data_IF_482607254183
#
_entry.id   IF_482607254183
#
_cell.length_a   1.000
_cell.length_b   1.000
_cell.length_c   1.000
_cell.angle_alpha   90.00
_cell.angle_beta   90.00
_cell.angle_gamma   90.00
#
_symmetry.space_group_name_H-M   'P 1'
#
loop_
_entity.id
_entity.type
_entity.pdbx_description
1 polymer ?
#
# COMPACT_ATOMS: atom_id res chain seq x y z
N UNK A 1 74.01 59.15 20.67
CA UNK A 1 73.25 59.90 20.11
C UNK A 1 72.48 58.31 19.79
N UNK A 2 71.58 57.65 19.93
CA UNK A 2 70.76 56.39 20.16
C UNK A 2 69.59 56.98 19.25
N UNK A 3 69.19 56.16 18.08
CA UNK A 3 67.92 56.32 17.36
C UNK A 3 67.52 55.45 17.54
N UNK A 4 65.87 54.93 18.19
CA UNK A 4 65.23 53.66 18.34
C UNK A 4 64.05 54.17 17.28
N UNK A 5 64.22 52.85 16.45
CA UNK A 5 63.42 52.80 15.48
C UNK A 5 61.83 51.93 16.34
N UNK A 6 60.80 52.53 15.95
CA UNK A 6 59.70 51.81 16.25
C UNK A 6 58.73 51.16 15.29
N UNK A 7 59.27 49.84 14.89
CA UNK A 7 58.76 48.87 14.05
C UNK A 7 56.88 48.16 14.50
N UNK A 8 55.90 48.74 14.06
CA UNK A 8 54.74 48.17 14.46
C UNK A 8 54.24 47.10 13.78
N UNK A 9 54.33 46.31 13.95
CA UNK A 9 53.64 44.80 13.56
C UNK A 9 52.13 45.23 13.33
N UNK A 10 51.40 45.17 11.98
CA UNK A 10 49.73 45.19 12.03
C UNK A 10 49.81 43.25 11.90
N UNK A 11 49.07 42.94 12.89
CA UNK A 11 48.46 41.54 13.17
C UNK A 11 47.01 41.73 12.35
N UNK A 12 47.15 41.23 10.87
CA UNK A 12 45.68 40.78 9.96
C UNK A 12 45.44 39.47 11.16
N UNK A 13 44.42 39.71 11.68
CA UNK A 13 43.62 38.30 12.03
C UNK A 13 42.49 37.86 10.54
N UNK A 14 43.12 37.17 9.78
CA UNK A 14 42.29 36.43 9.19
C UNK A 14 41.22 35.66 9.81
N UNK A 15 40.16 36.00 10.26
CA UNK A 15 39.12 35.27 10.94
C UNK A 15 38.30 34.59 9.69
N UNK A 16 38.68 33.04 9.44
CA UNK A 16 38.31 32.24 8.77
C UNK A 16 36.77 31.76 9.68
N UNK A 17 35.34 32.30 9.10
CA UNK A 17 34.36 32.01 9.22
C UNK A 17 34.39 30.29 9.02
N UNK A 18 34.27 29.31 9.70
CA UNK A 18 33.98 27.82 9.28
C UNK A 18 32.53 27.78 9.64
N UNK A 19 31.88 28.18 8.64
CA UNK A 19 30.23 27.94 8.51
C UNK A 19 30.05 26.51 8.68
N UNK A 20 30.17 25.57 9.71
CA UNK A 20 29.55 24.23 10.19
C UNK A 20 28.05 24.43 9.50
N UNK A 21 28.09 24.06 8.20
CA UNK A 21 26.41 23.24 8.08
C UNK A 21 26.23 22.07 8.90
N UNK A 22 25.54 22.30 10.31
CA UNK A 22 24.87 21.46 10.86
C UNK A 22 24.29 20.71 9.60
N UNK A 23 24.57 19.21 9.34
CA UNK A 23 23.48 18.72 8.60
C UNK A 23 22.71 18.14 10.10
N UNK A 24 21.97 18.45 9.48
CA UNK A 24 20.18 18.58 10.01
C UNK A 24 19.63 16.61 10.03
N UNK A 25 19.92 16.40 11.26
CA UNK A 25 19.78 15.17 11.27
C UNK A 25 18.45 14.94 10.63
N UNK A 26 18.77 13.35 9.55
CA UNK A 26 17.21 13.07 9.85
C UNK A 26 16.36 12.48 10.52
N UNK A 27 15.01 12.61 10.49
CA UNK A 27 14.59 12.13 11.27
C UNK A 27 13.80 10.40 10.51
N UNK A 28 14.02 9.53 11.48
CA UNK A 28 13.95 8.59 10.91
C UNK A 28 12.80 7.93 11.21
N UNK A 29 12.31 7.20 10.21
CA UNK A 29 10.50 6.74 9.71
C UNK A 29 10.72 5.00 9.34
N UNK A 30 9.90 4.34 10.66
CA UNK A 30 9.99 2.82 10.02
C UNK A 30 8.58 2.83 9.08
N UNK A 31 8.22 2.54 8.23
CA UNK A 31 7.01 2.15 7.26
C UNK A 31 6.95 0.66 6.46
N UNK A 32 5.57 0.53 7.50
CA UNK A 32 5.70 -0.98 7.51
C UNK A 32 4.60 -1.31 6.24
N UNK A 33 4.90 -1.92 5.28
CA UNK A 33 4.10 -2.80 4.12
C UNK A 33 3.46 -3.76 4.28
N UNK A 34 2.15 -4.02 3.52
CA UNK A 34 0.88 -5.00 3.88
C UNK A 34 1.78 -6.51 3.14
N UNK A 35 3.02 -6.55 2.60
CA UNK A 35 2.97 -7.72 1.67
C UNK A 35 4.56 -7.72 1.54
N UNK A 36 4.88 -8.74 0.73
CA UNK A 36 5.72 -8.97 0.30
C UNK A 36 6.63 -7.68 -0.63
N UNK A 37 7.73 -7.62 -0.96
CA UNK A 37 8.24 -5.87 -2.02
C UNK A 37 8.04 -6.81 -3.44
N UNK A 38 7.46 -5.75 -4.50
CA UNK A 38 7.56 -5.91 -5.54
C UNK A 38 6.98 -4.74 -6.69
N UNK A 39 6.28 -4.60 -7.88
CA UNK A 39 5.54 -3.56 -7.86
C UNK A 39 4.14 -3.07 -7.93
N UNK A 40 3.72 -3.33 -6.42
CA UNK A 40 2.88 -2.85 -5.40
C UNK A 40 3.73 -1.66 -4.28
N UNK A 41 4.73 -1.87 -4.26
CA UNK A 41 5.76 -0.96 -3.50
C UNK A 41 6.69 0.18 -4.41
N UNK A 42 7.06 -0.16 -5.75
CA UNK A 42 7.41 0.96 -6.35
C UNK A 42 7.70 2.40 -6.50
N UNK A 43 6.26 2.91 -5.89
CA UNK A 43 6.19 4.44 -5.57
C UNK A 43 7.46 4.07 -4.41
N UNK A 44 6.92 3.88 -3.02
CA UNK A 44 8.28 3.85 -2.18
C UNK A 44 9.40 3.74 -2.35
N UNK A 45 9.69 2.97 -3.04
CA UNK A 45 11.13 2.43 -3.14
C UNK A 45 12.01 3.75 -4.35
N UNK A 46 11.14 3.82 -5.12
CA UNK A 46 11.62 5.26 -5.80
C UNK A 46 11.59 6.59 -4.78
N UNK A 47 10.76 6.82 -3.98
CA UNK A 47 11.07 7.95 -3.02
C UNK A 47 11.97 7.99 -2.13
N UNK A 48 12.43 6.74 -1.98
CA UNK A 48 14.25 6.06 -1.38
C UNK A 48 15.00 6.58 -2.72
N UNK A 49 14.92 5.37 -3.63
CA UNK A 49 16.20 5.64 -4.64
C UNK A 49 16.46 7.01 -5.15
N UNK A 50 15.36 7.92 -5.54
CA UNK A 50 15.16 9.21 -5.85
C UNK A 50 15.50 10.18 -5.16
N UNK A 51 15.64 9.67 -3.12
CA UNK A 51 15.68 10.74 -2.12
C UNK A 51 14.91 11.62 -2.28
N UNK A 52 13.73 11.68 -2.52
CA UNK A 52 12.61 12.60 -1.66
C UNK A 52 12.00 12.38 -0.21
N UNK A 53 12.68 11.01 0.11
CA UNK A 53 12.58 11.26 1.63
C UNK A 53 13.65 12.21 1.78
N UNK A 54 15.05 11.50 1.82
CA UNK A 54 16.05 12.42 2.13
C UNK A 54 15.88 13.78 2.04
N UNK A 55 15.73 14.38 0.46
CA UNK A 55 15.37 16.05 0.51
C UNK A 55 14.21 16.24 1.70
N UNK A 56 13.35 15.68 1.82
CA UNK A 56 12.34 16.17 2.59
C UNK A 56 12.41 15.97 4.51
N UNK A 57 13.87 14.96 5.22
CA UNK A 57 14.59 15.41 6.05
C UNK A 57 14.34 14.51 6.84
N UNK A 58 13.83 13.13 5.82
CA UNK A 58 13.71 11.59 6.34
C UNK A 58 14.34 10.74 6.25
N UNK A 59 15.26 9.67 7.15
CA UNK A 59 15.26 8.15 6.58
C UNK A 59 14.85 7.94 7.17
N UNK A 60 14.19 7.05 5.81
CA UNK A 60 12.62 5.82 5.65
C UNK A 60 13.08 4.40 5.37
N UNK A 61 13.08 3.56 6.40
CA UNK A 61 13.48 2.24 6.49
C UNK A 61 11.88 1.78 5.81
N UNK A 62 11.99 0.77 5.01
CA UNK A 62 10.62 0.39 4.28
C UNK A 62 10.83 -1.09 5.01
N UNK A 63 9.77 -1.49 5.50
CA UNK A 63 10.09 -3.22 5.88
C UNK A 63 9.04 -3.79 5.59
N UNK A 64 9.12 -5.08 4.85
CA UNK A 64 8.17 -6.29 4.57
C UNK A 64 6.87 -6.46 5.14
N UNK A 65 5.86 -7.32 4.63
CA UNK A 65 4.80 -7.12 5.45
C UNK A 65 4.31 -8.46 4.62
N UNK A 66 2.94 -9.49 5.96
CA UNK A 66 2.78 -10.55 4.94
C UNK A 66 1.34 -10.72 5.34
N UNK A 67 0.89 -9.66 4.71
CA UNK A 67 -1.05 -9.49 4.70
C UNK A 67 -1.50 -8.51 5.57
N UNK A 68 -2.66 -7.25 4.82
CA UNK A 68 -3.10 -6.55 5.63
C UNK A 68 -3.51 -6.62 6.86
N UNK A 69 -4.51 -7.47 6.90
CA UNK A 69 -4.89 -7.27 8.13
C UNK A 69 -3.42 -7.66 9.22
N UNK A 70 -2.59 -8.28 9.23
CA UNK A 70 -1.71 -8.52 10.30
C UNK A 70 -0.56 -6.95 10.62
N UNK A 71 -0.49 -6.47 9.66
CA UNK A 71 0.01 -4.83 9.26
C UNK A 71 -1.06 -3.86 10.12
N UNK A 72 -2.62 -4.04 9.80
CA UNK A 72 -3.19 -2.87 10.58
C UNK A 72 -2.87 -3.42 12.28
N UNK A 73 -2.92 -4.54 12.37
CA UNK A 73 -3.00 -4.89 13.60
C UNK A 73 -1.62 -4.95 14.44
N UNK A 74 0.00 -4.81 13.80
CA UNK A 74 0.91 -3.34 14.09
C UNK A 74 0.79 -2.72 14.77
N UNK A 75 0.34 -1.49 13.63
CA UNK A 75 -0.14 -0.28 13.88
C UNK A 75 -1.27 -0.20 14.97
N UNK A 76 -2.22 -0.96 15.20
CA UNK A 76 -3.13 -1.06 16.49
C UNK A 76 -2.66 -1.18 17.74
N UNK A 77 -1.86 -2.57 17.78
CA UNK A 77 -0.93 -2.84 19.00
C UNK A 77 0.45 -2.13 19.24
N UNK A 78 0.55 -0.77 18.58
CA UNK A 78 1.71 0.08 19.14
C UNK A 78 2.84 -0.49 17.80
N UNK A 79 2.94 -1.41 17.90
CA UNK A 79 4.40 -2.13 17.22
C UNK A 79 4.62 -1.21 16.24
N UNK A 80 4.05 -0.77 15.42
CA UNK A 80 4.37 -0.01 13.91
C UNK A 80 3.45 1.31 14.82
N UNK A 81 3.88 2.58 13.82
CA UNK A 81 3.19 3.64 13.91
C UNK A 81 2.96 4.58 12.61
N UNK A 82 3.35 3.88 11.09
CA UNK A 82 2.86 4.06 9.79
C UNK A 82 3.42 3.30 8.97
N UNK A 83 2.08 2.79 8.14
CA UNK A 83 2.35 1.67 7.37
C UNK A 83 1.21 2.04 6.23
N UNK A 84 1.28 0.70 5.21
CA UNK A 84 0.51 0.97 3.93
C UNK A 84 -0.02 -0.93 3.95
N UNK A 85 -1.67 -0.67 4.12
CA UNK A 85 -2.14 -1.78 4.02
C UNK A 85 -3.65 -1.67 3.04
N UNK A 86 -4.26 -2.59 2.87
CA UNK A 86 -5.91 -2.10 1.90
C UNK A 86 -6.74 -1.48 2.95
N UNK A 87 -7.76 -0.80 3.23
CA UNK A 87 -8.28 -0.08 3.60
C UNK A 87 -9.22 -0.80 4.41
N UNK A 88 -9.95 -1.74 3.56
CA UNK A 88 -11.35 -2.57 4.83
C UNK A 88 -10.84 -3.21 5.88
N UNK A 89 -9.14 -3.45 5.77
CA UNK A 89 -8.36 -4.43 7.40
C UNK A 89 -7.85 -3.13 8.40
N UNK A 90 -8.10 -1.77 7.46
CA UNK A 90 -7.48 -0.92 8.58
C UNK A 90 -9.01 -0.37 8.88
N UNK A 91 -9.87 -0.25 8.54
CA UNK A 91 -11.18 0.24 8.75
C UNK A 91 -11.97 -0.62 9.57
N UNK A 92 -11.99 -1.78 9.73
CA UNK A 92 -12.45 -2.82 10.62
C UNK A 92 -11.70 -2.75 11.93
N UNK A 93 -10.32 -2.40 12.18
CA UNK A 93 -10.11 -2.60 13.16
C UNK A 93 -10.32 -0.97 14.00
N UNK A 94 -10.46 0.15 13.20
CA UNK A 94 -11.14 1.08 13.03
C UNK A 94 -12.19 1.12 14.20
N UNK A 95 -13.17 0.66 13.24
CA UNK A 95 -14.88 0.06 13.90
C UNK A 95 -14.77 -0.38 15.05
N UNK A 96 -13.82 -1.07 15.57
CA UNK A 96 -13.39 -2.03 16.90
C UNK A 96 -12.97 -0.86 17.84
N UNK A 97 -12.44 0.38 17.46
CA UNK A 97 -11.83 1.61 18.87
C UNK A 97 -10.48 1.32 18.35
N UNK A 98 -9.61 0.93 17.48
CA UNK A 98 -8.02 1.03 17.30
C UNK A 98 -7.83 2.33 16.87
N UNK A 99 -6.44 3.13 17.56
CA UNK A 99 -6.66 4.17 17.40
C UNK A 99 -5.57 4.78 16.73
N UNK A 100 -5.88 4.47 15.10
CA UNK A 100 -5.66 4.57 14.12
C UNK A 100 -6.26 5.53 12.60
N UNK A 101 -5.69 5.98 11.67
CA UNK A 101 -6.48 6.86 10.62
C UNK A 101 -5.73 6.70 9.36
N UNK A 102 -6.56 6.10 8.38
CA UNK A 102 -6.33 6.77 6.71
C UNK A 102 -5.82 7.90 6.57
N UNK A 103 -4.35 7.97 5.96
CA UNK A 103 -4.13 9.37 5.56
C UNK A 103 -3.74 9.95 4.23
N UNK A 104 -3.79 8.46 3.12
CA UNK A 104 -3.87 8.35 1.80
C UNK A 104 -3.98 7.39 1.31
N UNK A 105 -5.17 7.53 0.74
CA UNK A 105 -5.66 6.16 -0.32
C UNK A 105 -5.74 6.20 -1.55
N UNK A 106 -4.33 5.57 -1.94
CA UNK A 106 -3.43 5.14 -3.03
C UNK A 106 -4.76 4.44 -3.83
N UNK A 107 -4.68 3.20 -3.87
CA UNK A 107 -5.63 2.47 -4.71
C UNK A 107 -7.10 2.80 -4.86
N UNK A 108 -7.90 3.51 -5.49
CA UNK A 108 -8.98 3.95 -5.89
C UNK A 108 -10.05 2.43 -5.96
N UNK A 109 -9.79 1.20 -6.06
CA UNK A 109 -10.21 -0.03 -6.57
C UNK A 109 -9.38 -0.78 -6.08
N UNK A 110 -9.87 -2.09 -5.47
CA UNK A 110 -8.88 -3.33 -4.77
C UNK A 110 -8.64 -3.99 -6.06
N UNK A 111 -7.44 -4.42 -5.70
CA UNK A 111 -7.05 -5.19 -6.90
C UNK A 111 -7.55 -7.21 -6.05
N UNK A 112 -8.28 -7.25 -5.36
CA UNK A 112 -8.55 -8.44 -4.80
C UNK A 112 -9.47 -9.53 -6.14
N UNK A 113 -8.92 -10.86 -6.22
CA UNK A 113 -10.21 -11.45 -7.37
C UNK A 113 -10.11 -12.86 -6.62
N UNK A 114 -10.53 -13.81 -7.23
CA UNK A 114 -10.98 -15.27 -7.06
C UNK A 114 -10.10 -15.66 -8.60
N UNK A 115 -8.98 -16.48 -8.25
CA UNK A 115 -8.26 -16.53 -9.37
C UNK A 115 -8.29 -18.83 -9.93
N UNK A 116 -8.68 -19.07 -10.56
CA UNK A 116 -8.70 -20.41 -10.81
C UNK A 116 -8.02 -21.26 -12.43
N UNK A 117 -7.92 -22.65 -12.34
CA UNK A 117 -6.85 -22.72 -13.33
C UNK A 117 -7.76 -22.72 -14.42
N UNK A 118 -7.84 -22.77 -15.75
CA UNK A 118 -9.02 -22.99 -16.56
C UNK A 118 -9.48 -24.08 -16.92
N UNK A 119 -8.63 -25.35 -16.31
CA UNK A 119 -8.69 -26.58 -16.19
C UNK A 119 -9.34 -27.47 -15.43
N UNK A 120 -9.68 -26.41 -14.30
CA UNK A 120 -10.68 -26.91 -13.33
C UNK A 120 -11.73 -26.79 -13.52
N UNK A 121 -12.66 -26.13 -14.64
CA UNK A 121 -13.87 -25.84 -15.22
C UNK A 121 -14.47 -24.95 -14.87
N UNK A 122 -14.58 -23.98 -14.02
CA UNK A 122 -14.91 -22.90 -13.31
C UNK A 122 -14.51 -21.30 -14.48
N UNK A 123 -15.62 -21.30 -14.52
CA UNK A 123 -16.11 -20.06 -15.68
C UNK A 123 -16.46 -18.95 -15.11
N UNK A 124 -17.37 -19.29 -14.07
CA UNK A 124 -18.50 -18.19 -12.94
C UNK A 124 -17.83 -18.39 -11.72
N UNK A 125 -18.12 -16.88 -10.59
CA UNK A 125 -18.40 -17.61 -9.46
C UNK A 125 -19.39 -18.20 -9.02
N UNK A 126 -20.41 -18.88 -9.80
CA UNK A 126 -21.59 -20.08 -9.40
C UNK A 126 -20.72 -21.33 -9.16
N UNK A 127 -19.78 -21.27 -10.02
CA UNK A 127 -18.77 -22.63 -10.23
C UNK A 127 -18.10 -23.01 -9.37
N UNK A 128 -18.16 -21.86 -8.39
CA UNK A 128 -17.75 -22.41 -6.55
C UNK A 128 -18.32 -23.59 -6.17
N UNK A 129 -19.52 -23.82 -6.30
CA UNK A 129 -20.08 -24.43 -5.54
C UNK A 129 -19.60 -25.75 -5.50
N UNK A 130 -19.66 -26.21 -4.11
CA UNK A 130 -18.90 -27.90 -3.70
C UNK A 130 -17.14 -27.58 -4.06
N UNK A 131 -16.83 -26.54 -4.46
CA UNK A 131 -15.44 -26.21 -4.65
C UNK A 131 -14.63 -26.24 -3.50
N UNK A 132 -13.05 -26.12 -3.16
CA UNK A 132 -12.27 -25.73 -2.36
C UNK A 132 -11.39 -25.08 -2.63
N UNK A 133 -11.45 -23.89 -1.85
CA UNK A 133 -11.37 -22.52 -2.42
C UNK A 133 -10.30 -22.13 -1.13
N UNK A 134 -8.59 -21.70 -1.42
CA UNK A 134 -7.72 -21.05 -0.93
C UNK A 134 -8.23 -19.80 -0.59
N UNK A 135 -7.53 -19.48 0.91
CA UNK A 135 -7.84 -18.51 1.72
C UNK A 135 -6.42 -17.99 2.50
N UNK A 136 -5.73 -16.81 1.92
CA UNK A 136 -4.66 -16.44 2.40
C UNK A 136 -4.24 -15.89 3.71
N UNK A 137 -4.32 -16.40 5.04
CA UNK A 137 -4.11 -16.12 6.28
C UNK A 137 -3.50 -14.79 6.14
N UNK A 138 -4.11 -13.98 7.64
CA UNK A 138 -4.29 -12.54 7.77
C UNK A 138 -3.80 -11.67 6.39
N UNK A 139 -4.99 -11.69 5.75
CA UNK A 139 -5.20 -10.74 4.54
C UNK A 139 -6.53 -10.20 4.53
N UNK A 140 -6.80 -9.41 3.92
CA UNK A 140 -8.07 -8.65 3.75
C UNK A 140 -8.91 -9.74 2.84
N UNK A 141 -8.67 -10.03 1.90
CA UNK A 141 -9.15 -11.16 0.87
C UNK A 141 -10.43 -12.16 1.57
N UNK A 142 -10.24 -12.72 2.85
CA UNK A 142 -11.25 -13.48 3.40
C UNK A 142 -12.34 -12.98 3.83
N UNK A 143 -11.69 -11.83 4.48
CA UNK A 143 -12.62 -10.82 5.40
C UNK A 143 -14.12 -9.98 4.37
N UNK A 144 -13.56 -10.11 3.51
CA UNK A 144 -14.15 -9.60 2.10
C UNK A 144 -15.02 -10.65 1.11
N UNK A 145 -14.85 -11.96 1.72
CA UNK A 145 -15.33 -12.64 0.77
C UNK A 145 -16.98 -13.28 0.67
N UNK A 146 -17.08 -13.06 1.71
CA UNK A 146 -19.04 -12.73 2.23
C UNK A 146 -19.27 -11.95 1.46
N UNK A 147 -19.06 -10.67 1.36
CA UNK A 147 -19.83 -9.92 0.39
C UNK A 147 -19.61 -9.82 -1.07
N UNK A 148 -18.44 -10.55 -1.40
CA UNK A 148 -18.04 -11.26 -3.05
C UNK A 148 -19.16 -12.03 -3.29
N UNK A 149 -19.62 -13.48 -2.06
CA UNK A 149 -20.62 -13.78 -2.19
C UNK A 149 -21.98 -13.70 -2.41
N UNK A 150 -22.21 -12.22 -1.52
CA UNK A 150 -23.95 -12.07 -1.17
C UNK A 150 -24.12 -11.50 -2.26
N UNK A 151 -23.68 -10.10 -3.23
CA UNK A 151 -23.74 -10.17 -4.81
C UNK A 151 -23.54 -10.94 -6.05
N UNK A 152 -23.22 -11.86 -5.30
CA UNK A 152 -22.87 -13.10 -6.83
C UNK A 152 -23.99 -13.72 -6.16
N UNK A 153 -25.19 -13.79 -5.04
CA UNK A 153 -25.91 -15.08 -4.98
C UNK A 153 -25.65 -16.45 -4.15
N UNK A 154 -24.28 -16.13 -3.90
CA UNK A 154 -24.11 -17.32 -3.15
C UNK A 154 -23.58 -16.79 -1.65
N UNK A 155 -23.14 -18.32 -0.96
CA UNK A 155 -22.46 -18.30 0.67
C UNK A 155 -21.58 -18.90 1.06
N UNK A 156 -20.91 -18.85 2.03
CA UNK A 156 -19.60 -19.62 2.59
C UNK A 156 -19.81 -20.89 2.57
N UNK A 157 -21.19 -21.25 2.83
CA UNK A 157 -21.43 -23.36 2.87
C UNK A 157 -21.75 -23.53 1.54
N UNK A 158 -21.25 -23.12 0.48
CA UNK A 158 -21.24 -23.58 -0.82
C UNK A 158 -20.45 -24.11 -1.40
N UNK A 159 -19.47 -23.54 -0.68
CA UNK A 159 -17.82 -24.07 -0.74
C UNK A 159 -17.26 -24.32 0.30
N UNK A 160 -15.83 -25.24 0.42
CA UNK A 160 -15.23 -25.41 1.23
C UNK A 160 -13.79 -24.34 1.59
N UNK A 161 -14.08 -23.39 2.60
CA UNK A 161 -13.00 -22.76 2.70
C UNK A 161 -11.58 -23.09 3.52
N UNK A 162 -10.45 -23.12 3.14
CA UNK A 162 -9.08 -23.79 3.42
C UNK A 162 -8.34 -22.73 3.75
N UNK A 163 -7.86 -22.11 4.86
CA UNK A 163 -6.75 -21.13 5.48
C UNK A 163 -5.80 -21.83 4.94
N UNK A 164 -4.63 -21.05 4.86
CA UNK A 164 -3.55 -21.34 4.47
C UNK A 164 -2.38 -20.18 4.23
N UNK A 165 -1.15 -20.29 4.91
CA UNK A 165 -0.16 -19.74 4.49
C UNK A 165 -0.14 -19.05 3.08
N UNK A 166 0.56 -18.02 2.70
CA UNK A 166 0.79 -16.51 1.74
C UNK A 166 1.74 -17.74 0.81
N UNK A 167 2.56 -18.40 1.65
CA UNK A 167 3.50 -18.89 0.51
C UNK A 167 3.04 -20.20 -0.54
N UNK A 168 2.09 -21.08 0.48
CA UNK A 168 1.32 -22.31 -0.18
C UNK A 168 0.41 -21.90 -0.83
N UNK A 169 -0.70 -20.51 -0.88
CA UNK A 169 -1.26 -20.92 -2.21
C UNK A 169 -1.34 -21.05 -3.48
N UNK A 170 -0.44 -20.65 -4.02
CA UNK A 170 0.04 -20.79 -5.62
C UNK A 170 0.65 -22.21 -5.90
N UNK A 171 1.88 -22.94 -5.79
CA UNK A 171 1.91 -24.09 -4.82
C UNK A 171 0.59 -24.72 -4.88
N UNK A 172 -0.86 -24.74 -3.85
CA UNK A 172 -1.71 -25.37 -3.92
C UNK A 172 -2.53 -25.81 -4.93
N UNK A 173 -2.69 -24.56 -5.51
CA UNK A 173 -3.35 -23.94 -6.60
C UNK A 173 -2.88 -25.35 -7.79
N UNK A 174 -2.09 -24.91 -8.06
CA UNK A 174 -1.31 -25.29 -9.15
C UNK A 174 -0.62 -26.92 -9.05
N UNK A 175 -0.87 -27.42 -7.71
CA UNK A 175 -1.10 -28.99 -7.87
C UNK A 175 -2.44 -29.42 -7.47
N UNK A 176 -3.44 -28.81 -7.41
CA UNK A 176 -4.77 -29.28 -7.45
C UNK A 176 -5.16 -29.74 -6.09
N UNK A 177 -5.01 -29.37 -5.03
CA UNK A 177 -5.00 -29.84 -3.59
C UNK A 177 -6.15 -28.68 -3.22
N UNK A 178 -6.11 -27.32 -4.18
CA UNK A 178 -7.71 -26.29 -3.87
C UNK A 178 -7.91 -26.11 -5.80
N UNK A 179 -9.09 -25.59 -6.09
CA UNK A 179 -10.00 -25.31 -7.41
C UNK A 179 -9.86 -24.01 -7.61
N UNK A 180 -9.72 -23.28 -6.60
CA UNK A 180 -9.27 -21.85 -6.64
C UNK A 180 -9.03 -21.25 -5.30
N UNK A 181 -8.65 -20.31 -5.53
CA UNK A 181 -7.79 -19.43 -4.84
C UNK A 181 -8.56 -17.50 -4.74
N UNK A 182 -8.77 -17.04 -3.41
CA UNK A 182 -8.55 -16.26 -3.00
C UNK A 182 -6.97 -15.51 -3.37
N UNK A 183 -6.74 -14.57 -4.31
CA UNK A 183 -5.93 -13.77 -4.43
C UNK A 183 -6.02 -12.30 -4.89
N UNK A 184 -5.14 -11.69 -6.12
CA UNK A 184 -5.04 -10.69 -6.48
C UNK A 184 -4.43 -10.51 -8.15
N UNK A 185 -5.22 -9.29 -8.69
CA UNK A 185 -4.73 -8.90 -9.93
C UNK A 185 -2.92 -8.80 -10.23
N UNK A 186 -2.32 -8.26 -9.20
CA UNK A 186 -1.20 -7.97 -8.64
C UNK A 186 -0.37 -9.02 -7.82
N UNK A 187 -0.76 -9.69 -7.63
CA UNK A 187 0.11 -10.98 -6.79
C UNK A 187 -0.23 -12.12 -7.68
N UNK A 188 -1.29 -13.04 -6.97
CA UNK A 188 -0.77 -14.19 -7.71
C UNK A 188 -1.40 -14.44 -9.06
N UNK A 189 -2.34 -13.77 -9.36
CA UNK A 189 -2.44 -14.01 -11.25
C UNK A 189 -1.01 -14.02 -11.88
N UNK A 190 -0.55 -13.12 -11.18
CA UNK A 190 0.48 -12.44 -12.51
C UNK A 190 2.01 -13.91 -11.81
N UNK A 191 1.81 -14.21 -11.17
CA UNK A 191 2.66 -15.72 -10.40
C UNK A 191 2.81 -16.82 -11.15
N UNK A 192 0.77 -16.93 -11.43
CA UNK A 192 0.49 -18.09 -12.12
C UNK A 192 0.80 -17.81 -13.82
N UNK A 193 0.40 -16.82 -14.11
CA UNK A 193 0.68 -16.27 -15.66
C UNK A 193 1.83 -16.73 -15.85
N UNK A 194 2.93 -16.47 -15.33
CA UNK A 194 4.32 -16.45 -15.19
C UNK A 194 5.12 -18.00 -15.59
N UNK A 195 3.83 -18.52 -14.74
CA UNK A 195 4.58 -20.40 -14.67
C UNK A 195 3.71 -21.05 -15.71
N UNK A 196 3.08 -20.03 -16.73
CA UNK A 196 2.72 -20.44 -17.86
C UNK A 196 0.84 -21.55 -17.77
N UNK A 197 0.58 -21.36 -16.06
CA UNK A 197 -0.80 -21.19 -16.10
C UNK A 197 -1.96 -20.44 -16.85
N UNK A 198 -2.87 -21.23 -17.14
CA UNK A 198 -4.08 -20.52 -17.75
C UNK A 198 -4.93 -20.36 -17.00
N UNK A 199 -5.54 -18.80 -16.89
CA UNK A 199 -6.58 -18.52 -15.12
C UNK A 199 -7.73 -18.39 -16.01
N UNK A 200 -9.05 -18.60 -15.24
CA UNK A 200 -10.29 -17.72 -15.11
C UNK A 200 -9.95 -17.16 -13.74
N UNK A 201 -10.23 -15.59 -14.08
CA UNK A 201 -10.40 -14.35 -12.95
C UNK A 201 -10.91 -13.83 -13.03
N UNK A 202 -11.98 -13.70 -11.70
CA UNK A 202 -12.72 -13.06 -11.12
C UNK A 202 -12.76 -11.84 -10.29
N UNK A 203 -12.17 -10.52 -10.40
CA UNK A 203 -12.07 -9.61 -10.17
C UNK A 203 -13.17 -8.71 -8.95
N UNK A 204 -12.88 -8.77 -7.62
CA UNK A 204 -14.10 -8.61 -6.63
C UNK A 204 -14.39 -7.03 -7.73
N UNK A 205 -14.13 -6.17 -7.82
CA UNK A 205 -14.61 -5.24 -8.24
C UNK A 205 -15.63 -5.07 -9.62
N UNK A 206 -15.53 -5.97 -10.22
CA UNK A 206 -15.72 -6.04 -11.34
C UNK A 206 -17.37 -7.24 -10.88
N UNK A 207 -16.80 -7.60 -10.18
CA UNK A 207 -18.20 -8.57 -9.63
C UNK A 207 -19.25 -8.07 -8.06
N UNK A 208 -18.96 -7.00 -8.19
CA UNK A 208 -20.31 -6.19 -7.17
C UNK A 208 -19.02 -5.62 -5.83
N UNK A 209 -17.87 -6.08 -5.43
CA UNK A 209 -17.34 -5.23 -4.73
C UNK A 209 -16.42 -4.48 -5.27
N UNK A 210 -16.64 -3.04 -5.69
CA UNK A 210 -15.69 -1.96 -6.18
C UNK A 210 -15.40 -1.11 -4.54
N UNK A 211 -14.41 -1.43 -3.83
CA UNK A 211 -14.15 -0.89 -2.93
C UNK A 211 -12.74 0.19 -2.70
N UNK A 212 -12.45 1.01 -1.81
CA UNK A 212 -11.67 1.30 -1.86
C UNK A 212 -10.40 0.49 -1.30
N UNK A 213 -8.87 0.16 -1.71
CA UNK A 213 -7.93 -0.75 -1.32
C UNK A 213 -6.94 -0.11 -0.49
N UNK A 214 -5.77 -0.18 -0.65
CA UNK A 214 -4.64 0.12 -0.36
C UNK A 214 -4.35 1.35 -0.12
N UNK A 215 -3.95 1.61 1.23
CA UNK A 215 -4.04 2.94 1.80
C UNK A 215 -2.71 3.07 2.44
N UNK A 216 -2.04 4.48 3.07
CA UNK A 216 -1.12 4.82 3.53
C UNK A 216 -2.03 5.09 5.29
N UNK A 217 -1.53 4.62 6.28
CA UNK A 217 -2.19 4.81 7.46
C UNK A 217 -1.37 4.60 8.86
N UNK A 218 -1.40 5.96 9.74
CA UNK A 218 -0.91 6.17 10.88
C UNK A 218 -1.49 6.09 11.88
N UNK A 219 -0.91 5.80 13.33
CA UNK A 219 -1.39 5.53 14.42
C UNK A 219 -1.69 7.13 14.52
N UNK A 220 -3.27 6.99 15.90
CA UNK A 220 -3.66 8.83 16.09
C UNK A 220 -2.37 9.44 17.33
N UNK A 221 -1.59 8.64 17.53
CA UNK A 221 -0.45 9.14 18.42
C UNK A 221 0.46 9.71 17.51
N UNK A 222 1.15 9.04 16.67
CA UNK A 222 2.21 9.57 15.41
C UNK A 222 1.44 10.53 14.89
N UNK A 223 0.21 10.20 14.40
CA UNK A 223 -0.06 11.78 13.35
C UNK A 223 -0.43 13.11 14.89
N UNK A 224 -0.52 12.83 15.72
CA UNK A 224 -0.77 13.85 16.68
C UNK A 224 0.51 14.45 17.05
N UNK A 225 1.53 13.57 17.44
CA UNK A 225 2.96 13.61 17.78
C UNK A 225 3.99 14.01 16.55
N UNK A 226 3.85 13.87 15.83
CA UNK A 226 4.32 14.51 14.14
C UNK A 226 3.72 14.69 13.24
N UNK A 227 2.99 15.64 13.09
CA UNK A 227 2.03 16.06 12.13
C UNK A 227 2.44 16.74 10.63
N UNK A 228 3.95 16.97 10.92
CA UNK A 228 5.06 17.41 9.85
C UNK A 228 5.90 16.56 9.23
N UNK A 229 5.96 15.64 10.03
CA UNK A 229 6.78 14.33 10.01
C UNK A 229 5.97 13.33 8.96
N UNK A 230 4.35 13.24 8.82
CA UNK A 230 3.77 12.84 8.56
C UNK A 230 3.37 13.40 6.68
N UNK A 231 3.08 15.03 6.87
CA UNK A 231 3.01 15.47 5.67
C UNK A 231 3.83 15.34 4.81
N UNK A 232 5.30 15.45 5.03
CA UNK A 232 6.54 15.33 4.25
C UNK A 232 6.80 14.05 3.87
N UNK A 233 6.30 13.07 4.63
CA UNK A 233 5.95 11.11 3.89
C UNK A 233 4.94 11.10 3.27
N UNK A 234 3.97 11.63 3.52
CA UNK A 234 2.99 11.40 2.04
C UNK A 234 3.35 12.16 0.72
N UNK A 235 3.88 13.49 0.88
CA UNK A 235 4.15 14.38 -0.43
C UNK A 235 5.28 13.42 -0.99
N UNK A 236 6.83 13.09 -0.45
CA UNK A 236 7.63 12.45 -0.51
C UNK A 236 6.95 10.95 -1.44
N UNK A 237 6.29 10.26 -0.63
CA UNK A 237 5.76 8.95 -1.16
C UNK A 237 4.89 8.90 -2.71
N UNK A 238 3.77 10.20 -2.61
CA UNK A 238 3.27 10.67 -3.39
C UNK A 238 4.42 11.37 -4.98
N UNK A 239 4.99 12.05 -4.77
CA UNK A 239 6.07 12.17 -5.47
C UNK A 239 6.72 10.78 -6.24
N UNK A 240 6.97 9.78 -5.27
CA UNK A 240 7.65 8.17 -5.35
C UNK A 240 6.89 7.81 -6.34
N UNK A 241 5.08 7.43 -5.83
CA UNK A 241 4.47 7.22 -6.94
C UNK A 241 4.38 7.82 -8.71
N UNK A 242 4.13 9.37 -8.78
CA UNK A 242 3.84 9.98 -9.63
C UNK A 242 5.63 9.87 -10.47
N UNK A 243 6.61 9.65 -10.06
CA UNK A 243 7.94 8.66 -10.94
C UNK A 243 7.91 7.49 -11.08
N UNK A 244 7.22 6.88 -10.47
CA UNK A 244 7.13 5.28 -10.83
C UNK A 244 6.23 5.18 -11.79
N UNK A 245 4.98 5.72 -11.84
CA UNK A 245 4.32 5.49 -13.45
C UNK A 245 4.83 6.38 -14.50
N UNK A 246 5.57 7.33 -14.55
CA UNK A 246 6.34 7.98 -15.44
C UNK A 246 7.61 7.04 -15.89
N UNK A 247 7.96 6.84 -15.31
CA UNK A 247 9.64 5.92 -14.51
C UNK A 247 9.56 4.66 -14.20
N UNK A 248 8.21 3.42 -14.88
CA UNK A 248 8.40 2.38 -14.51
C UNK A 248 9.66 1.44 -14.21
N UNK A 249 10.27 1.35 -15.08
CA UNK A 249 11.41 0.50 -15.56
C UNK A 249 12.64 0.66 -14.02
N UNK A 250 12.92 1.76 -14.24
CA UNK A 250 13.81 3.09 -13.30
C UNK A 250 13.43 2.75 -11.77
N UNK A 251 11.83 2.47 -11.61
CA UNK A 251 10.99 2.76 -10.16
C UNK A 251 11.78 0.71 -9.57
N UNK A 252 11.43 0.04 -10.72
CA UNK A 252 11.37 -1.47 -10.48
C UNK A 252 13.31 -1.54 -10.04
N UNK A 253 14.16 -1.09 -10.59
CA UNK A 253 15.35 -0.88 -10.19
C UNK A 253 15.81 -0.30 -8.77
N UNK A 254 14.67 0.72 -8.49
CA UNK A 254 14.86 1.04 -6.79
C UNK A 254 14.57 -0.04 -6.28
N UNK A 255 13.29 -0.59 -6.80
CA UNK A 255 12.44 -1.89 -5.80
C UNK A 255 13.87 -2.83 -5.80
N UNK A 256 14.82 -3.13 -6.71
CA UNK A 256 15.37 -4.72 -6.43
C UNK A 256 17.04 -3.98 -5.86
N UNK A 257 17.20 -2.42 -5.62
CA UNK A 257 18.05 -2.22 -4.87
C UNK A 257 17.76 -2.02 -3.47
N UNK A 258 16.67 -1.90 -3.07
CA UNK A 258 15.92 -1.94 -1.81
C UNK A 258 15.71 -3.19 -1.39
N UNK A 259 15.66 -3.99 -2.18
CA UNK A 259 15.02 -5.32 -1.95
C UNK A 259 15.54 -5.95 -2.71
N UNK A 260 16.74 -6.93 -2.58
CA UNK A 260 17.75 -7.72 -3.03
C UNK A 260 17.01 -9.03 -3.90
N UNK A 261 16.19 -9.50 -3.30
CA UNK A 261 15.48 -11.17 -3.60
C UNK A 261 14.43 -10.69 -4.52
N UNK A 262 13.72 -9.40 -4.65
CA UNK A 262 12.62 -9.14 -6.12
C UNK A 262 13.08 -10.07 -7.48
N UNK A 263 12.21 -10.28 -7.75
CA UNK A 263 12.02 -10.97 -9.28
C UNK A 263 11.50 -9.71 -9.77
N UNK A 264 12.45 -8.98 -10.84
CA UNK A 264 11.93 -7.67 -11.68
C UNK A 264 11.48 -8.09 -12.27
N UNK A 265 11.50 -9.10 -13.20
CA UNK A 265 10.07 -9.41 -14.47
C UNK A 265 8.94 -9.17 -13.29
N UNK A 266 8.72 -10.18 -12.70
CA UNK A 266 7.27 -10.21 -11.85
C UNK A 266 7.09 -8.89 -11.02
N UNK A 267 7.92 -8.24 -10.71
CA UNK A 267 7.77 -6.68 -10.53
C UNK A 267 7.34 -5.70 -11.20
N UNK A 268 7.88 -6.04 -12.41
CA UNK A 268 7.75 -4.55 -13.29
C UNK A 268 5.92 -5.55 -13.79
N UNK A 269 5.72 -6.90 -14.29
CA UNK A 269 4.53 -7.01 -14.28
C UNK A 269 3.54 -6.91 -13.50
N UNK A 270 3.72 -6.29 -12.30
CA UNK A 270 3.20 -6.01 -11.13
C UNK A 270 2.25 -4.40 -10.72
N UNK A 271 3.96 -3.95 -10.96
CA UNK A 271 3.22 -2.58 -11.39
C UNK A 271 2.47 -2.10 -12.78
N UNK A 272 2.36 -2.78 -13.33
CA UNK A 272 1.67 -2.40 -14.62
C UNK A 272 -0.03 -2.88 -14.52
N UNK A 273 0.23 -4.19 -13.32
CA UNK A 273 -1.05 -4.59 -13.56
C UNK A 273 -1.64 -3.37 -12.16
N UNK A 274 -1.31 -2.67 -11.30
CA UNK A 274 -1.89 -1.60 -10.49
C UNK A 274 -2.01 -0.54 -11.20
N UNK A 275 -1.46 -0.43 -12.45
CA UNK A 275 -1.25 0.94 -12.44
C UNK A 275 -2.99 1.70 -12.70
N UNK A 276 -3.76 0.93 -13.29
CA UNK A 276 -5.15 1.64 -13.78
C UNK A 276 -6.03 1.84 -12.34
N UNK A 277 -5.52 1.40 -11.10
CA UNK A 277 -6.10 1.31 -9.99
C UNK A 277 -5.59 2.66 -9.00
N UNK A 278 -5.27 3.14 -9.38
CA UNK A 278 -4.62 4.72 -9.22
C UNK A 278 -5.83 5.88 -9.62
N UNK A 279 -6.17 5.81 -10.55
CA UNK A 279 -7.25 6.47 -11.05
C UNK A 279 -8.66 5.99 -11.51
N UNK A 280 -9.21 4.68 -11.03
CA UNK A 280 -10.45 4.23 -10.91
C UNK A 280 -11.19 5.06 -10.15
N UNK A 281 -12.61 4.82 -10.69
CA UNK A 281 -13.77 5.02 -10.22
C UNK A 281 -14.14 6.81 -10.60
N UNK A 282 -13.38 7.91 -11.67
CA UNK A 282 -13.36 8.97 -11.71
C UNK A 282 -12.35 9.57 -10.83
N UNK A 283 -11.39 9.03 -9.99
CA UNK A 283 -10.78 9.87 -9.12
C UNK A 283 -9.92 11.09 -9.32
N UNK A 284 -9.55 12.31 -9.14
CA UNK A 284 -9.21 13.29 -9.36
C UNK A 284 -7.69 13.37 -9.21
N UNK A 285 -7.39 12.56 -8.14
CA UNK A 285 -5.76 12.88 -7.66
C UNK A 285 -5.39 10.87 -7.11
N UNK A 286 -3.93 10.84 -7.41
CA UNK A 286 -3.16 9.95 -7.04
C UNK A 286 -3.29 10.31 -4.86
N UNK A 287 -3.67 9.56 -4.64
CA UNK A 287 -3.38 9.86 -3.18
C UNK A 287 -4.53 10.09 -2.54
N UNK A 288 -5.59 10.61 -2.84
CA UNK A 288 -6.68 11.36 -2.51
C UNK A 288 -7.66 10.26 -2.10
N UNK A 289 -8.16 10.56 -0.49
CA UNK A 289 -9.47 9.34 -0.39
C UNK A 289 -10.36 10.62 -1.48
N UNK A 290 -11.58 9.97 -2.22
CA UNK A 290 -12.42 10.47 -2.62
C UNK A 290 -13.90 10.14 -1.71
N UNK A 291 -14.17 10.94 -1.65
CA UNK A 291 -15.93 10.78 -0.51
C UNK A 291 -16.53 9.88 -0.83
N UNK A 292 -16.97 9.91 -2.38
CA UNK A 292 -17.97 8.85 -2.89
C UNK A 292 -17.80 7.46 -3.25
N UNK A 293 -16.51 7.36 -3.39
CA UNK A 293 -15.46 5.69 -3.00
C UNK A 293 -15.59 5.42 -1.36
N UNK A 294 -15.21 6.06 -0.57
CA UNK A 294 -15.43 5.65 0.87
C UNK A 294 -17.09 5.83 1.30
N UNK A 295 -17.74 6.71 1.21
CA UNK A 295 -19.39 6.57 0.93
C UNK A 295 -19.95 5.07 0.74
N UNK A 296 -19.17 4.72 -0.70
CA UNK A 296 -19.86 3.42 -1.29
C UNK A 296 -18.98 2.00 -0.70
N UNK A 297 -18.01 2.40 -0.19
CA UNK A 297 -16.96 1.13 0.46
C UNK A 297 -17.66 1.02 1.54
N UNK A 298 -18.21 2.16 2.42
CA UNK A 298 -18.81 1.74 3.74
C UNK A 298 -20.23 0.86 3.76
N UNK A 299 -21.09 1.78 2.91
CA UNK A 299 -22.67 0.87 2.27
C UNK A 299 -21.91 -0.42 2.09
N UNK A 300 -21.32 -1.06 1.41
CA UNK A 300 -20.87 -2.49 0.90
C UNK A 300 -20.72 -3.37 2.10
N UNK A 301 -19.65 -2.72 2.66
CA UNK A 301 -18.78 -3.41 3.97
C UNK A 301 -20.44 -3.56 5.27
N UNK A 302 -20.82 -2.55 5.16
CA UNK A 302 -22.27 -2.73 6.36
C UNK A 302 -23.28 -3.60 6.22
N UNK A 303 -23.16 -4.05 4.79
CA UNK A 303 -24.30 -5.50 4.21
C UNK A 303 -23.72 -6.39 4.99
N UNK A 304 -22.42 -6.68 5.03
CA UNK A 304 -21.74 -7.93 5.70
C UNK A 304 -21.71 -7.58 7.18
N UNK A 305 -21.65 -7.05 7.64
CA UNK A 305 -21.48 -6.16 9.03
C UNK A 305 -20.17 -6.32 9.40
N UNK A 306 -19.19 -5.91 8.20
CA UNK A 306 -17.59 -6.03 8.41
C UNK A 306 -17.33 -4.30 9.47
N UNK A 307 -18.53 -3.36 8.50
CA UNK A 307 -18.11 -1.78 9.35
C UNK A 307 -19.85 -1.74 10.14
N UNK A 308 -19.57 -0.69 10.72
CA UNK A 308 -21.18 -0.65 11.74
C UNK A 308 -22.47 0.16 10.73
N UNK A 309 -23.41 -0.23 10.52
CA UNK A 309 -24.09 0.66 9.69
C UNK A 309 -24.53 2.41 10.42
N UNK A 310 -24.82 3.10 9.60
CA UNK A 310 -24.11 4.53 9.42
C UNK A 310 -23.35 5.17 10.07
N UNK A 311 -22.12 4.60 9.87
CA UNK A 311 -20.99 4.99 10.54
C UNK A 311 -20.46 6.52 9.02
N UNK A 312 -20.40 7.82 9.96
CA UNK A 312 -19.36 8.26 8.45
C UNK A 312 -18.16 7.39 8.09
N UNK A 313 -18.08 7.76 7.22
CA UNK A 313 -17.18 7.12 6.25
C UNK A 313 -15.32 8.38 6.68
N UNK A 314 -15.96 9.29 6.76
CA UNK A 314 -15.01 10.58 7.35
C UNK A 314 -14.39 9.94 8.66
N UNK A 315 -14.66 9.19 9.71
CA UNK A 315 -14.45 8.48 10.31
C UNK A 315 -13.17 7.59 10.52
N UNK A 316 -12.86 7.03 9.10
CA UNK A 316 -12.01 6.06 8.51
C UNK A 316 -10.79 7.07 8.26
N UNK A 317 -10.95 7.97 7.34
CA UNK A 317 -9.64 8.59 6.70
C UNK A 317 -9.78 10.28 6.87
N UNK A 318 -8.79 10.59 6.41
CA UNK A 318 -8.38 12.43 5.96
C UNK A 318 -7.61 12.28 4.97
N UNK A 319 -7.98 13.50 4.29
CA UNK A 319 -7.08 13.74 3.33
C UNK A 319 -5.98 16.08 3.89
N UNK A 320 -6.19 15.96 5.17
CA UNK A 320 -5.68 16.98 6.21
C UNK A 320 -3.93 16.94 5.41
N UNK A 321 -3.42 15.70 5.61
CA UNK A 321 -1.86 15.57 5.46
C UNK A 321 -1.49 15.39 3.76
N UNK A 322 -2.27 15.70 3.07
CA UNK A 322 -2.32 15.50 1.52
C UNK A 322 -1.74 17.02 1.22
N UNK A 323 -0.77 16.98 0.23
CA UNK A 323 -0.14 17.90 -0.69
C UNK A 323 -1.34 18.67 -1.27
N UNK A 324 -1.52 19.92 -1.50
CA UNK A 324 -1.90 20.84 -2.78
C UNK A 324 -2.61 20.44 -3.64
N UNK A 325 -3.75 20.47 -3.69
CA UNK A 325 -4.41 19.26 -5.43
C UNK A 325 -2.94 20.16 -6.13
N UNK A 326 -2.55 21.32 -6.68
CA UNK A 326 -1.85 21.54 -7.92
C UNK A 326 -0.45 20.67 -7.85
N UNK A 327 0.22 20.26 -6.53
CA UNK A 327 1.29 19.77 -5.98
C UNK A 327 1.26 18.19 -6.48
N UNK A 328 -0.34 17.44 -6.28
CA UNK A 328 -0.42 15.89 -6.13
C UNK A 328 -0.89 15.81 -8.21
N UNK A 329 -0.39 14.08 -8.33
CA UNK A 329 -0.45 13.96 -9.83
C UNK A 329 -1.86 13.52 -10.07
N UNK A 330 -2.60 14.30 -11.24
CA UNK A 330 -3.82 14.42 -11.60
C UNK A 330 -3.86 12.96 -12.38
N UNK A 331 -5.04 12.28 -11.60
CA UNK A 331 -5.62 11.31 -12.58
C UNK A 331 -6.19 11.62 -14.58
N UNK A 332 -5.86 11.34 -14.99
CA UNK A 332 -6.05 11.52 -16.35
C UNK A 332 -8.03 10.63 -17.33
#
# INVERSE_FOLDING_TARGET
MKHWINRSLAATAFAAGLGLAAALAQTPVTFQLNWTAGGPNAGFAAAVGEGYYKAAGLDVTVVQGNGSGNTAQLVASGRSQLAYADAVAISQLISKGAPMRIVSTVYQSNPNSVNALKKTGIKSLADLKGKKVGVPAGSSQGPMLPLLLKANGLKESDMTLINMPVAAMVPSLLQGQVDAILGSLDAYQIQLEMQGAELSNFPFADHGVPTVATSIFASNDFIKQNPEVLKKFIAASLKGWSFALDNPAKAIEHVKTLFPDVNVKLATAELAAITPLFCSGGAKFIGKAEDAHWTRTQALLSEVKLLPEGQDPKSYYTNEYLPADGEMRACK
#
